data_IF_474493753986
#
_entry.id   IF_474493753986
#
_cell.length_a   1.000
_cell.length_b   1.000
_cell.length_c   1.000
_cell.angle_alpha   90.00
_cell.angle_beta   90.00
_cell.angle_gamma   90.00
#
_symmetry.space_group_name_H-M   'P 1'
#
loop_
_entity.id
_entity.type
_entity.pdbx_description
1 polymer ?
#
# COMPACT_ATOMS: atom_id res chain seq x y z
N UNK A 1 -13.09 -17.92 -25.81
CA UNK A 1 -11.88 -17.67 -24.66
C UNK A 1 -10.40 -18.43 -24.41
N UNK A 2 -9.23 -18.12 -24.25
CA UNK A 2 -8.26 -19.09 -24.37
C UNK A 2 -8.42 -19.29 -23.14
N UNK A 3 -8.25 -20.97 -23.08
CA UNK A 3 -8.63 -21.42 -21.46
C UNK A 3 -7.17 -21.92 -21.57
N UNK A 4 -6.66 -22.27 -20.02
CA UNK A 4 -5.67 -22.35 -19.33
C UNK A 4 -5.66 -23.55 -18.54
N UNK A 5 -5.09 -24.96 -18.38
CA UNK A 5 -5.16 -25.82 -17.67
C UNK A 5 -3.52 -26.48 -17.29
N UNK A 6 -3.23 -26.10 -15.81
CA UNK A 6 -2.25 -26.14 -14.90
C UNK A 6 -2.38 -27.37 -14.47
N UNK A 7 -1.67 -28.80 -14.85
CA UNK A 7 -2.04 -30.03 -14.11
C UNK A 7 -0.69 -30.15 -13.31
N UNK A 8 -1.09 -31.46 -12.73
CA UNK A 8 0.12 -32.06 -11.68
C UNK A 8 0.92 -31.11 -10.84
N UNK A 9 0.28 -30.05 -10.37
CA UNK A 9 0.70 -29.09 -9.11
C UNK A 9 0.56 -29.71 -8.15
N UNK A 10 1.39 -29.08 -7.14
CA UNK A 10 0.93 -29.10 -5.65
C UNK A 10 0.23 -27.44 -5.23
N UNK A 11 -1.00 -27.92 -5.63
CA UNK A 11 -1.74 -26.38 -5.17
C UNK A 11 -2.09 -26.11 -3.57
N UNK A 12 -1.15 -24.84 -2.91
CA UNK A 12 -1.35 -24.55 -2.36
C UNK A 12 -2.27 -23.33 -2.73
N UNK A 13 -3.92 -23.28 -1.81
CA UNK A 13 -4.95 -22.25 -1.64
C UNK A 13 -4.57 -20.85 -1.36
N UNK A 14 -3.91 -21.27 0.10
CA UNK A 14 -3.34 -20.13 0.68
C UNK A 14 -4.79 -20.43 1.67
N UNK A 15 -6.16 -20.49 1.10
CA UNK A 15 -7.12 -20.40 2.79
C UNK A 15 -7.61 -21.89 2.87
N UNK A 16 -6.71 -23.31 2.90
CA UNK A 16 -7.05 -23.78 3.81
C UNK A 16 -7.04 -25.19 2.88
N UNK A 17 -6.98 -25.72 1.73
CA UNK A 17 -7.16 -26.75 1.05
C UNK A 17 -6.05 -26.76 0.46
N UNK A 18 -5.37 -28.13 0.23
CA UNK A 18 -3.23 -27.85 -0.27
C UNK A 18 -4.03 -29.37 -0.55
N UNK A 19 -3.25 -29.74 -2.24
CA UNK A 19 -3.66 -30.92 -2.65
C UNK A 19 -2.59 -30.78 -3.80
N UNK A 20 -2.72 -32.24 -4.28
CA UNK A 20 -1.75 -32.34 -5.75
C UNK A 20 -2.96 -32.41 -6.80
N UNK A 21 -2.98 -31.79 -7.78
CA UNK A 21 -3.96 -31.60 -8.79
C UNK A 21 -3.78 -30.83 -9.56
N UNK A 22 -5.06 -30.03 -10.40
CA UNK A 22 -4.69 -29.26 -11.43
C UNK A 22 -5.97 -28.33 -11.03
N UNK A 23 -5.87 -27.24 -12.06
CA UNK A 23 -6.68 -26.02 -12.10
C UNK A 23 -6.88 -25.39 -13.35
N UNK A 24 -8.00 -25.33 -13.49
CA UNK A 24 -8.41 -24.64 -15.04
C UNK A 24 -9.10 -22.86 -15.08
N UNK A 25 -8.18 -22.37 -16.10
CA UNK A 25 -8.27 -20.67 -15.89
C UNK A 25 -9.17 -20.36 -17.70
N UNK A 26 -10.10 -19.79 -16.97
CA UNK A 26 -10.79 -19.54 -18.52
C UNK A 26 -10.57 -17.26 -18.37
N UNK A 27 -10.48 -17.00 -19.71
CA UNK A 27 -10.25 -15.58 -19.24
C UNK A 27 -9.00 -15.36 -18.11
N UNK A 28 -9.68 -14.65 -17.16
CA UNK A 28 -9.10 -13.75 -16.00
C UNK A 28 -9.31 -14.42 -14.53
N UNK A 29 -10.00 -15.48 -14.89
CA UNK A 29 -10.51 -16.32 -13.38
C UNK A 29 -10.12 -17.60 -13.68
N UNK A 30 -9.80 -17.78 -12.44
CA UNK A 30 -9.73 -19.32 -12.09
C UNK A 30 -11.48 -20.05 -12.03
N UNK A 31 -11.97 -20.84 -13.11
CA UNK A 31 -13.09 -21.51 -13.19
C UNK A 31 -13.29 -23.04 -12.47
N UNK A 32 -12.35 -23.66 -11.76
CA UNK A 32 -12.23 -24.97 -11.36
C UNK A 32 -10.89 -25.43 -11.24
N UNK A 33 -10.96 -26.21 -10.15
CA UNK A 33 -9.84 -26.55 -8.76
C UNK A 33 -9.95 -28.22 -8.81
N UNK A 34 -9.14 -28.98 -8.57
CA UNK A 34 -9.40 -30.50 -8.60
C UNK A 34 -8.68 -31.44 -8.56
N UNK A 35 -7.91 -32.80 -7.71
CA UNK A 35 -6.95 -34.06 -7.89
C UNK A 35 -7.17 -34.59 -9.37
N UNK A 36 -8.34 -34.21 -9.75
CA UNK A 36 -8.86 -34.60 -10.96
C UNK A 36 -9.50 -33.79 -12.09
N UNK A 37 -9.16 -33.22 -13.00
CA UNK A 37 -10.27 -32.28 -13.79
C UNK A 37 -10.38 -32.72 -15.13
N UNK A 38 -11.33 -33.31 -15.24
CA UNK A 38 -12.45 -33.68 -16.80
C UNK A 38 -12.16 -32.74 -18.15
N UNK A 39 -10.99 -32.50 -18.64
CA UNK A 39 -10.51 -31.87 -19.92
C UNK A 39 -10.65 -32.28 -21.08
N UNK A 40 -11.33 -33.79 -20.91
CA UNK A 40 -11.00 -34.07 -22.93
C UNK A 40 -12.11 -33.64 -23.43
N UNK A 41 -13.89 -33.26 -22.70
CA UNK A 41 -14.48 -32.36 -23.42
C UNK A 41 -14.22 -31.00 -23.71
N UNK A 42 -13.06 -30.22 -23.24
CA UNK A 42 -12.81 -29.11 -23.43
C UNK A 42 -12.00 -28.66 -24.47
N UNK A 43 -12.76 -28.10 -25.77
CA UNK A 43 -12.06 -27.27 -26.99
C UNK A 43 -11.11 -26.04 -26.39
N UNK A 44 -9.57 -25.97 -27.16
CA UNK A 44 -9.03 -25.22 -27.38
C UNK A 44 -8.22 -24.78 -25.83
N UNK A 45 -7.99 -25.67 -24.96
CA UNK A 45 -7.31 -25.65 -23.67
C UNK A 45 -5.33 -25.56 -23.57
N UNK A 46 -5.35 -24.56 -23.72
CA UNK A 46 -3.54 -25.08 -23.47
C UNK A 46 -3.69 -25.73 -22.48
N UNK A 47 -2.13 -26.49 -22.09
CA UNK A 47 -2.05 -27.17 -20.95
C UNK A 47 -0.81 -26.90 -20.67
N UNK A 48 -0.18 -26.65 -19.15
CA UNK A 48 0.85 -26.76 -18.10
C UNK A 48 1.21 -27.45 -17.52
N UNK A 49 2.00 -28.85 -17.38
CA UNK A 49 2.55 -29.76 -16.82
C UNK A 49 3.12 -28.58 -15.66
N UNK A 50 2.97 -29.18 -14.40
CA UNK A 50 3.68 -28.40 -13.34
C UNK A 50 4.60 -29.27 -12.86
N UNK A 51 4.29 -30.55 -13.28
CA UNK A 51 5.34 -31.60 -12.79
C UNK A 51 6.01 -31.85 -11.60
N UNK A 52 4.79 -31.53 -10.58
CA UNK A 52 4.75 -31.89 -9.53
C UNK A 52 5.52 -30.58 -8.44
N UNK A 53 5.98 -29.44 -8.93
CA UNK A 53 6.02 -28.23 -8.78
C UNK A 53 5.06 -27.44 -7.90
N UNK A 54 5.14 -26.44 -6.91
CA UNK A 54 4.49 -25.86 -6.08
C UNK A 54 3.34 -24.62 -6.91
N UNK A 55 2.19 -24.45 -7.11
CA UNK A 55 1.37 -23.58 -7.65
C UNK A 55 0.70 -22.80 -6.57
N UNK A 56 1.17 -21.62 -6.47
CA UNK A 56 0.74 -20.63 -5.65
C UNK A 56 -0.17 -19.34 -6.30
N UNK A 57 -0.89 -18.82 -5.18
CA UNK A 57 -1.50 -17.71 -5.93
C UNK A 57 -0.30 -16.56 -6.12
N UNK A 58 0.01 -15.41 -6.90
CA UNK A 58 0.98 -14.55 -7.14
C UNK A 58 0.92 -13.88 -5.68
N UNK A 59 1.99 -13.31 -5.70
CA UNK A 59 2.45 -12.83 -4.33
C UNK A 59 1.93 -11.18 -4.70
N UNK A 60 1.50 -10.55 -3.11
CA UNK A 60 1.23 -9.09 -3.76
C UNK A 60 1.78 -8.47 -2.80
N UNK A 61 2.85 -7.66 -3.06
CA UNK A 61 3.23 -6.68 -2.55
C UNK A 61 2.77 -5.53 -1.86
N UNK A 62 2.53 -5.33 -0.39
CA UNK A 62 1.10 -4.58 0.16
C UNK A 62 1.70 -3.13 -0.01
N UNK A 63 3.57 -2.71 0.17
CA UNK A 63 3.35 -1.65 0.13
C UNK A 63 5.13 -1.60 -0.93
N UNK A 64 5.53 -0.98 -1.97
CA UNK A 64 6.96 -0.19 -2.65
C UNK A 64 6.64 0.97 -3.43
N UNK A 65 7.56 0.87 -3.68
CA UNK A 65 7.46 2.30 -4.55
C UNK A 65 8.15 1.60 -6.13
N UNK A 66 8.11 0.79 -6.71
CA UNK A 66 8.84 -0.07 -7.71
C UNK A 66 7.44 1.09 -8.85
N UNK A 67 8.32 0.92 -10.10
CA UNK A 67 8.07 2.04 -11.28
C UNK A 67 7.69 3.80 -11.12
N UNK A 68 8.00 4.26 -9.83
CA UNK A 68 8.31 5.37 -9.46
C UNK A 68 9.41 5.83 -8.58
N UNK A 69 9.83 4.98 -7.74
CA UNK A 69 11.80 4.76 -7.76
C UNK A 69 12.19 3.93 -8.68
N UNK A 70 12.35 4.33 -9.39
CA UNK A 70 13.00 3.30 -10.81
C UNK A 70 14.35 2.44 -10.50
N UNK A 71 14.24 1.48 -10.51
CA UNK A 71 15.18 0.90 -10.66
C UNK A 71 16.41 1.48 -11.56
N UNK A 72 17.90 1.21 -11.01
CA UNK A 72 18.99 1.95 -11.64
C UNK A 72 19.21 3.07 -11.68
N UNK A 73 17.68 4.28 -11.92
CA UNK A 73 18.40 5.30 -11.70
C UNK A 73 18.63 5.89 -10.50
N UNK A 74 18.89 7.03 -10.52
CA UNK A 74 18.99 8.09 -8.86
C UNK A 74 18.27 9.14 -9.34
N UNK A 75 18.30 10.45 -9.08
CA UNK A 75 17.42 11.36 -8.85
C UNK A 75 16.29 11.59 -10.18
N UNK A 76 17.01 10.86 -11.11
CA UNK A 76 15.85 10.75 -12.35
C UNK A 76 14.71 9.79 -12.94
N UNK A 77 15.02 8.98 -11.60
CA UNK A 77 13.82 7.93 -11.45
C UNK A 77 13.42 8.37 -9.76
N UNK A 78 13.38 9.44 -9.29
CA UNK A 78 13.01 9.15 -7.81
C UNK A 78 11.62 9.97 -7.59
N UNK A 79 10.92 9.83 -8.24
CA UNK A 79 9.66 10.22 -8.70
C UNK A 79 8.84 10.08 -7.23
N UNK A 80 8.89 9.84 -6.04
CA UNK A 80 8.10 9.52 -5.11
C UNK A 80 8.17 10.22 -3.92
N UNK A 81 8.68 11.20 -3.81
CA UNK A 81 8.54 12.38 -2.83
C UNK A 81 9.02 13.18 -3.69
N UNK A 82 7.52 14.19 -2.90
CA UNK A 82 7.99 15.85 -3.49
C UNK A 82 7.93 16.79 -2.59
N UNK A 83 9.16 16.88 -2.17
CA UNK A 83 9.60 17.43 -0.86
C UNK A 83 9.85 18.57 -0.88
N UNK A 84 9.01 19.26 -2.16
CA UNK A 84 8.47 21.02 -1.79
C UNK A 84 7.72 21.36 -1.29
N UNK A 85 6.33 20.55 -0.76
CA UNK A 85 5.69 20.97 0.08
C UNK A 85 5.21 19.60 1.64
N UNK A 86 5.25 20.00 2.64
CA UNK A 86 4.83 19.08 3.51
C UNK A 86 3.57 18.51 3.23
N UNK A 87 2.51 18.88 2.28
CA UNK A 87 1.30 18.45 2.56
C UNK A 87 0.68 18.25 1.23
N UNK A 88 0.90 17.39 0.67
CA UNK A 88 0.32 17.26 -0.91
C UNK A 88 -0.56 16.22 -0.90
N UNK A 89 -1.39 15.96 -0.75
CA UNK A 89 -2.85 15.36 -1.12
C UNK A 89 -3.37 15.29 -2.30
N UNK A 90 -3.16 15.95 -3.43
CA UNK A 90 -3.65 16.33 -4.75
C UNK A 90 -2.87 15.36 -5.71
N UNK A 91 -1.48 14.73 -5.10
CA UNK A 91 -0.35 13.91 -5.91
C UNK A 91 -1.22 12.85 -5.97
N UNK A 92 -0.73 11.70 -7.41
CA UNK A 92 -1.41 10.90 -7.43
C UNK A 92 0.42 9.62 -8.05
N UNK A 93 -0.03 8.47 -7.77
CA UNK A 93 1.13 7.24 -7.83
C UNK A 93 1.33 6.88 -9.68
N UNK A 94 -0.05 7.06 -10.15
CA UNK A 94 -0.23 6.77 -11.51
C UNK A 94 0.43 8.16 -12.39
N UNK A 95 0.86 8.90 -12.04
CA UNK A 95 1.07 10.26 -12.98
C UNK A 95 3.36 10.23 -12.80
N UNK A 96 3.40 9.49 -11.90
CA UNK A 96 4.99 8.86 -11.73
C UNK A 96 5.23 7.42 -11.88
N UNK A 97 4.32 6.74 -12.22
CA UNK A 97 4.68 4.76 -12.91
C UNK A 97 5.45 4.95 -13.86
N UNK A 98 7.14 4.66 -14.28
CA UNK A 98 7.47 4.24 -15.15
C UNK A 98 6.91 2.63 -15.25
N UNK A 99 6.02 2.64 -16.22
CA UNK A 99 5.61 0.92 -16.74
C UNK A 99 7.19 -0.17 -17.05
N UNK A 100 7.87 0.12 -17.41
CA UNK A 100 9.20 -0.16 -18.46
C UNK A 100 10.34 -0.06 -17.32
N UNK A 101 10.17 0.15 -15.73
CA UNK A 101 10.53 0.14 -14.93
C UNK A 101 11.22 -1.43 -14.81
N UNK A 102 12.73 -1.80 -14.89
CA UNK A 102 13.06 -3.60 -14.59
C UNK A 102 12.73 -3.90 -13.27
N UNK A 103 12.54 -2.86 -12.34
CA UNK A 103 11.60 -3.46 -10.54
C UNK A 103 10.19 -4.35 -10.97
N UNK A 104 9.58 -3.97 -12.09
CA UNK A 104 8.62 -4.93 -12.38
C UNK A 104 8.67 -5.92 -13.26
N UNK A 105 9.71 -5.98 -13.96
CA UNK A 105 9.97 -7.46 -14.40
C UNK A 105 10.89 -8.12 -13.49
N UNK A 106 11.93 -7.90 -12.40
CA UNK A 106 12.31 -8.55 -11.85
C UNK A 106 11.09 -9.07 -10.30
N UNK A 107 10.01 -8.41 -10.00
CA UNK A 107 9.17 -8.42 -9.12
C UNK A 107 8.54 -9.64 -9.66
N UNK A 108 8.28 -9.68 -11.21
CA UNK A 108 7.20 -10.54 -11.63
C UNK A 108 8.14 -11.99 -11.80
N UNK A 109 9.29 -12.02 -11.73
CA UNK A 109 10.57 -13.11 -11.77
C UNK A 109 10.36 -13.94 -9.76
N UNK A 110 10.68 -12.92 -8.83
CA UNK A 110 10.20 -13.16 -7.75
C UNK A 110 8.63 -13.82 -7.34
N UNK A 111 7.62 -13.52 -8.45
CA UNK A 111 6.62 -14.31 -8.22
C UNK A 111 5.36 -12.95 -7.64
N UNK A 112 5.94 -11.90 -7.79
CA UNK A 112 4.94 -10.58 -7.58
C UNK A 112 3.99 -10.62 -8.48
N UNK A 113 2.59 -10.72 -8.26
CA UNK A 113 2.12 -10.42 -9.89
C UNK A 113 0.87 -8.82 -9.06
N UNK A 114 0.80 -8.63 -7.96
CA UNK A 114 0.21 -7.46 -8.16
C UNK A 114 0.90 -6.52 -6.27
N UNK A 115 0.92 -4.84 -6.53
CA UNK A 115 1.63 -4.13 -5.69
C UNK A 115 0.56 -2.90 -5.96
N UNK A 116 0.72 -2.80 -3.81
CA UNK A 116 0.33 -1.39 -4.06
C UNK A 116 1.42 -0.35 -3.84
N UNK A 117 2.14 0.16 -5.22
CA UNK A 117 2.72 1.47 -5.32
C UNK A 117 2.61 3.01 -4.58
N UNK A 118 3.34 3.91 -4.89
CA UNK A 118 2.55 4.85 -4.17
C UNK A 118 4.07 5.90 -3.94
N UNK A 119 3.40 7.23 -3.13
CA UNK A 119 4.38 8.41 -2.34
C UNK A 119 5.23 7.70 -1.23
N UNK A 120 6.53 7.76 -1.27
CA UNK A 120 7.64 7.92 0.17
C UNK A 120 6.65 8.18 1.26
N UNK A 121 8.05 8.69 2.31
CA UNK A 121 7.77 9.28 3.49
C UNK A 121 8.50 10.37 3.57
N UNK A 122 8.90 11.10 2.83
CA UNK A 122 9.74 12.73 3.15
C UNK A 122 8.42 13.19 3.64
N UNK A 123 6.94 13.40 3.26
CA UNK A 123 5.84 14.31 3.18
C UNK A 123 5.22 13.83 4.17
N UNK A 124 4.32 14.64 5.08
CA UNK A 124 3.22 14.58 5.89
C UNK A 124 2.36 13.81 5.42
N UNK A 125 1.85 14.39 4.51
CA UNK A 125 0.63 13.71 3.50
C UNK A 125 1.65 14.16 1.86
N UNK A 126 1.66 12.82 1.61
CA UNK A 126 2.42 12.22 0.65
C UNK A 126 1.88 12.44 -1.50
N UNK A 127 0.63 11.91 -0.90
CA UNK A 127 -0.46 11.77 -1.96
C UNK A 127 -0.92 10.22 -2.03
N UNK A 128 -1.54 10.01 -3.36
CA UNK A 128 -2.66 8.95 -3.15
C UNK A 128 -1.86 7.75 -3.90
N UNK A 129 -1.59 6.96 -3.54
CA UNK A 129 -1.34 5.26 -3.79
C UNK A 129 -1.99 4.53 -4.87
N UNK A 130 -1.68 3.33 -5.72
CA UNK A 130 -2.20 2.68 -6.35
C UNK A 130 -1.99 1.47 -6.18
N UNK A 131 -3.33 0.46 -6.09
CA UNK A 131 -3.11 -0.79 -6.67
C UNK A 131 -3.54 -1.76 -7.88
N UNK A 132 -2.11 -2.27 -8.34
CA UNK A 132 -1.76 -2.34 -9.57
C UNK A 132 -1.28 -3.91 -9.85
N UNK A 133 -1.52 -4.57 -10.54
CA UNK A 133 -0.41 -5.71 -11.62
C UNK A 133 0.80 -5.27 -12.02
N UNK A 134 1.57 -6.12 -11.93
CA UNK A 134 2.75 -6.18 -12.36
C UNK A 134 3.00 -6.17 -13.46
N UNK A 135 2.50 -6.62 -14.24
CA UNK A 135 2.47 -6.55 -16.26
C UNK A 135 1.26 -5.85 -16.53
N UNK A 136 2.41 -5.54 -17.60
CA UNK A 136 1.70 -4.36 -18.88
C UNK A 136 2.84 -3.51 -19.01
N UNK A 137 2.31 -2.55 -20.55
CA UNK A 137 2.97 -1.52 -20.53
C UNK A 137 2.58 -0.35 -20.48
N UNK A 138 0.97 -0.24 -20.00
CA UNK A 138 -0.06 1.41 -19.80
C UNK A 138 -0.22 0.96 -18.53
N UNK A 139 0.17 2.20 -17.55
CA UNK A 139 -0.32 2.39 -16.57
C UNK A 139 -1.56 1.95 -16.32
N UNK A 140 -2.80 2.44 -17.37
CA UNK A 140 -4.25 2.69 -16.83
C UNK A 140 -4.91 0.91 -17.06
N UNK A 141 -4.36 0.53 -17.58
CA UNK A 141 -4.12 -1.46 -18.25
C UNK A 141 -3.80 -1.98 -16.88
N UNK A 142 -2.88 -1.48 -16.13
CA UNK A 142 -2.24 -2.29 -14.99
C UNK A 142 -2.74 -1.97 -13.92
N UNK A 143 -3.71 -1.27 -13.58
CA UNK A 143 -4.38 -0.79 -12.42
C UNK A 143 -5.60 -1.28 -12.21
N UNK A 144 -5.92 -2.37 -10.43
CA UNK A 144 -6.63 -2.81 -10.19
C UNK A 144 -7.69 -1.97 -9.47
N UNK A 145 -6.96 -0.74 -8.52
CA UNK A 145 -7.76 0.45 -7.69
C UNK A 145 -7.04 1.28 -7.58
N UNK A 146 -7.71 2.21 -7.99
CA UNK A 146 -7.17 4.38 -8.17
C UNK A 146 -8.07 4.87 -7.40
N UNK A 147 -7.90 5.90 -6.88
CA UNK A 147 -6.93 5.70 -5.78
C UNK A 147 -7.11 4.93 -4.37
N UNK A 148 -6.23 3.90 -3.84
CA UNK A 148 -6.23 2.44 -3.01
C UNK A 148 -5.73 3.06 -1.67
N UNK A 149 -5.26 4.46 -1.55
CA UNK A 149 -5.10 4.82 -0.08
C UNK A 149 -4.70 6.48 -0.14
N UNK A 150 -4.07 6.71 0.64
CA UNK A 150 -3.72 8.52 0.97
C UNK A 150 -2.31 8.27 1.76
N UNK A 151 -1.33 8.65 1.35
CA UNK A 151 0.23 7.97 2.19
C UNK A 151 0.42 9.47 3.05
N UNK A 152 0.74 8.81 4.26
CA UNK A 152 0.85 9.63 5.28
C UNK A 152 2.14 9.56 6.31
N UNK A 153 2.77 10.23 6.79
CA UNK A 153 4.15 10.12 7.29
C UNK A 153 4.38 10.50 8.80
N UNK A 154 5.01 9.65 9.81
CA UNK A 154 5.54 10.38 11.00
C UNK A 154 6.71 9.91 11.21
N UNK A 155 7.40 9.90 12.34
CA UNK A 155 8.79 9.22 13.00
C UNK A 155 9.47 10.82 12.28
N UNK A 156 10.92 9.85 12.04
CA UNK A 156 11.90 11.08 11.64
C UNK A 156 12.14 11.56 10.57
N UNK A 157 11.44 10.67 9.32
CA UNK A 157 11.38 11.47 7.96
C UNK A 157 10.61 12.49 7.92
N UNK A 158 9.81 12.60 8.09
CA UNK A 158 9.25 14.20 7.69
C UNK A 158 10.14 15.47 8.27
N UNK A 159 10.20 15.00 9.67
CA UNK A 159 11.09 16.26 10.59
C UNK A 159 12.72 16.75 10.06
N UNK A 160 12.66 15.07 9.46
CA UNK A 160 14.31 15.51 8.61
C UNK A 160 14.41 16.53 7.86
N UNK A 161 13.49 16.00 6.59
CA UNK A 161 13.48 16.75 5.35
C UNK A 161 13.17 18.18 5.43
N UNK A 162 12.29 18.51 5.85
CA UNK A 162 11.49 20.07 6.35
C UNK A 162 12.56 20.70 7.32
N UNK A 163 12.68 19.76 7.88
CA UNK A 163 13.91 20.24 9.28
C UNK A 163 14.78 21.10 8.69
N UNK A 164 15.73 20.23 7.50
CA UNK A 164 17.03 20.66 7.00
C UNK A 164 16.51 21.95 5.68
N UNK A 165 15.15 22.23 5.90
CA UNK A 165 14.41 23.48 4.62
C UNK A 165 14.44 24.36 5.48
N UNK A 166 14.23 24.82 7.09
CA UNK A 166 13.68 25.17 8.07
C UNK A 166 12.85 25.05 7.84
N UNK A 167 11.87 24.28 7.43
CA UNK A 167 10.22 24.73 7.04
C UNK A 167 9.75 23.86 8.29
N UNK A 168 8.14 23.67 8.55
CA UNK A 168 7.42 22.88 9.08
C UNK A 168 7.40 21.67 8.61
N UNK A 169 7.41 20.67 9.10
CA UNK A 169 7.46 20.08 10.65
C UNK A 169 8.94 20.00 10.66
N UNK A 170 9.55 19.97 11.93
CA UNK A 170 11.02 19.99 12.63
C UNK A 170 10.57 19.23 13.78
N UNK A 171 9.59 18.71 13.91
CA UNK A 171 9.17 18.17 15.28
C UNK A 171 8.11 17.18 15.15
N UNK A 172 7.95 15.80 15.65
CA UNK A 172 6.75 14.85 15.62
C UNK A 172 5.65 15.66 16.23
N UNK A 173 5.40 16.48 17.04
CA UNK A 173 3.93 17.80 17.29
C UNK A 173 3.86 18.22 16.17
N UNK A 174 4.88 18.72 15.31
CA UNK A 174 4.89 19.56 13.79
C UNK A 174 4.54 18.88 12.73
N UNK A 175 4.28 17.51 12.68
CA UNK A 175 4.14 16.24 11.73
C UNK A 175 2.47 16.29 12.00
N UNK A 176 2.25 16.03 13.64
CA UNK A 176 0.76 15.67 13.61
C UNK A 176 -0.62 16.76 13.85
N UNK A 177 0.49 17.97 14.14
CA UNK A 177 -0.29 19.66 13.95
C UNK A 177 -0.79 19.44 12.47
N UNK A 178 0.18 19.38 11.56
CA UNK A 178 -0.13 19.82 9.87
C UNK A 178 -1.28 18.27 9.11
N UNK A 179 -1.01 17.11 9.95
CA UNK A 179 -2.40 16.09 9.33
C UNK A 179 -3.90 16.33 10.03
N UNK A 180 -3.23 17.04 11.14
CA UNK A 180 -4.69 17.58 11.90
C UNK A 180 -5.31 18.46 11.10
N UNK A 181 -4.68 19.61 11.41
CA UNK A 181 -5.60 20.96 10.27
C UNK A 181 -5.63 20.60 9.19
N UNK A 182 -5.12 19.66 7.95
CA UNK A 182 -5.77 19.14 6.82
C UNK A 182 -7.04 18.31 6.85
N UNK A 183 -7.25 17.71 8.14
CA UNK A 183 -8.13 16.75 8.29
C UNK A 183 -9.59 17.98 8.62
N UNK A 184 -9.02 18.50 9.49
CA UNK A 184 -10.28 19.71 9.91
C UNK A 184 -10.65 20.64 8.64
N UNK A 185 -9.38 21.10 7.97
CA UNK A 185 -9.79 21.66 6.36
C UNK A 185 -10.77 20.58 5.46
N UNK A 186 -10.48 19.85 5.83
CA UNK A 186 -11.51 18.55 4.61
C UNK A 186 -13.04 18.62 5.58
N UNK A 187 -12.70 18.46 6.21
CA UNK A 187 -14.29 18.57 6.78
C UNK A 187 -15.17 19.52 6.72
N UNK A 188 -14.00 20.72 7.32
CA UNK A 188 -14.74 22.01 6.80
C UNK A 188 -15.14 22.02 5.36
N UNK A 189 -14.63 21.53 3.93
CA UNK A 189 -14.45 21.78 3.05
C UNK A 189 -15.77 20.69 2.65
N UNK A 190 -15.79 19.43 3.28
CA UNK A 190 -16.92 19.06 3.14
C UNK A 190 -18.35 19.26 3.16
N UNK A 191 -18.17 19.66 4.87
CA UNK A 191 -19.53 20.91 4.80
C UNK A 191 -19.96 21.96 4.25
N UNK A 192 -19.17 22.35 3.09
CA UNK A 192 -19.29 23.77 2.63
C UNK A 192 -20.25 22.69 1.11
N UNK A 193 -19.50 21.47 0.72
CA UNK A 193 -19.73 21.20 -0.43
C UNK A 193 -21.52 20.77 -0.38
N UNK A 194 -21.49 20.01 1.19
CA UNK A 194 -23.05 19.70 1.36
C UNK A 194 -24.21 20.80 1.57
N UNK A 195 -23.08 21.77 2.14
CA UNK A 195 -24.48 23.05 1.61
C UNK A 195 -24.37 23.49 0.44
N UNK A 196 -23.35 23.30 -0.11
CA UNK A 196 -23.77 23.56 -1.62
C UNK A 196 -24.81 23.22 -2.47
N UNK A 197 -25.14 21.92 -1.82
CA UNK A 197 -26.28 21.33 -2.86
C UNK A 197 -27.17 21.97 -2.67
N UNK A 198 -27.79 22.71 -1.84
CA UNK A 198 -29.01 23.65 -1.35
C UNK A 198 -28.95 25.29 -1.75
N UNK A 199 -27.63 25.72 -1.61
CA UNK A 199 -27.53 26.97 -1.65
C UNK A 199 -25.99 27.25 -2.36
N UNK A 200 -26.24 27.33 -3.54
CA UNK A 200 -25.17 27.76 -4.83
C UNK A 200 -23.61 28.20 -4.44
N UNK A 201 -24.26 29.80 -3.01
CA UNK A 201 -23.43 30.54 -2.62
C UNK A 201 -22.55 30.18 -1.90
N UNK A 202 -23.07 29.00 -1.07
CA UNK A 202 -21.89 28.45 -0.13
C UNK A 202 -20.88 27.48 -0.51
N UNK A 203 -21.30 26.94 -1.96
CA UNK A 203 -20.55 25.99 -2.79
C UNK A 203 -18.77 26.32 -2.74
N UNK A 204 -18.23 25.48 -2.17
CA UNK A 204 -16.60 26.38 -1.79
C UNK A 204 -15.93 26.24 -3.36
N UNK A 205 -14.65 27.20 -3.26
CA UNK A 205 -13.99 26.88 -5.06
C UNK A 205 -13.57 25.32 -4.76
N UNK A 206 -13.66 25.25 -5.90
CA UNK A 206 -12.62 23.28 -6.45
C UNK A 206 -11.40 22.96 -5.63
N UNK A 207 -10.96 22.66 -5.01
CA UNK A 207 -9.48 22.22 -4.42
C UNK A 207 -9.54 20.73 -4.34
N UNK A 208 -8.20 20.47 -5.57
CA UNK A 208 -7.95 18.87 -5.34
C UNK A 208 -7.42 18.04 -4.47
N UNK A 209 -6.74 18.85 -3.74
CA UNK A 209 -6.37 18.07 -2.18
C UNK A 209 -7.44 18.07 -1.33
N UNK A 210 -8.01 19.07 -1.06
CA UNK A 210 -9.43 19.40 -0.25
C UNK A 210 -10.59 18.05 -0.75
N UNK A 211 -10.68 17.72 -1.82
CA UNK A 211 -11.68 16.75 -2.56
C UNK A 211 -10.85 15.30 -2.34
N UNK A 212 -9.38 14.76 -2.66
CA UNK A 212 -9.03 13.63 -1.72
C UNK A 212 -9.53 13.40 -0.19
N UNK A 213 -8.56 14.75 0.40
CA UNK A 213 -8.72 14.35 2.00
C UNK A 213 -10.30 14.06 2.29
N UNK A 214 -11.89 14.70 1.38
CA UNK A 214 -12.83 14.29 1.56
C UNK A 214 -12.91 12.74 1.13
N UNK A 215 -12.29 12.38 0.80
CA UNK A 215 -12.72 10.65 0.28
C UNK A 215 -11.98 9.88 1.37
N UNK A 216 -11.00 10.08 2.34
CA UNK A 216 -10.69 9.64 3.49
C UNK A 216 -11.24 9.90 4.92
N UNK A 217 -12.32 11.67 4.26
CA UNK A 217 -13.49 11.44 6.15
C UNK A 217 -14.60 10.73 5.60
N UNK A 218 -14.50 10.45 4.37
CA UNK A 218 -15.72 9.37 3.70
C UNK A 218 -15.33 8.27 3.93
N UNK A 219 -14.17 7.72 4.26
CA UNK A 219 -13.75 6.26 4.11
C UNK A 219 -13.93 5.83 2.80
N UNK A 220 -13.90 6.50 1.99
CA UNK A 220 -13.90 5.72 0.71
C UNK A 220 -12.52 5.03 0.06
N UNK A 221 -11.70 5.82 0.73
CA UNK A 221 -9.85 5.23 1.21
C UNK A 221 -9.20 5.55 2.06
N UNK A 222 -8.55 4.42 2.45
CA UNK A 222 -8.34 4.73 4.22
C UNK A 222 -6.55 5.44 3.85
N UNK A 223 -5.93 6.09 5.26
CA UNK A 223 -4.73 6.54 5.73
C UNK A 223 -4.14 5.24 5.84
N UNK A 224 -2.92 5.55 5.02
CA UNK A 224 -1.70 4.30 4.98
C UNK A 224 -0.57 5.28 5.46
N UNK A 225 -0.07 4.64 6.77
CA UNK A 225 0.48 5.61 7.83
C UNK A 225 1.74 5.01 8.27
N UNK A 226 2.87 5.67 7.46
CA UNK A 226 4.15 5.08 7.65
C UNK A 226 4.34 5.46 9.09
N UNK A 227 4.70 4.46 10.02
CA UNK A 227 5.47 5.25 11.40
C UNK A 227 6.00 3.60 11.94
N UNK A 228 7.00 4.19 12.61
CA UNK A 228 8.29 2.70 12.94
C UNK A 228 8.49 3.09 14.42
N UNK A 229 8.41 3.81 15.49
CA UNK A 229 8.17 3.78 17.04
C UNK A 229 6.83 3.46 17.41
N UNK A 230 6.92 3.24 18.41
CA UNK A 230 5.52 2.41 19.05
C UNK A 230 4.32 4.05 19.70
N UNK A 231 5.16 5.15 19.90
CA UNK A 231 4.42 6.60 20.39
C UNK A 231 4.62 6.90 18.55
N UNK A 232 5.17 7.18 17.71
CA UNK A 232 4.60 7.40 16.44
C UNK A 232 3.43 6.65 15.18
N UNK A 233 3.50 5.21 16.18
CA UNK A 233 2.41 4.31 15.82
C UNK A 233 1.37 5.19 16.78
N UNK A 234 1.34 5.27 17.38
CA UNK A 234 0.09 5.80 18.45
C UNK A 234 -0.81 6.91 18.17
N UNK A 235 0.17 7.76 18.04
CA UNK A 235 -0.38 9.29 17.68
C UNK A 235 -0.76 8.54 16.25
N UNK A 236 -0.73 7.90 15.20
CA UNK A 236 -1.51 7.89 14.08
C UNK A 236 -2.60 6.89 14.06
N UNK A 237 -3.08 6.24 15.30
CA UNK A 237 -4.25 5.44 15.33
C UNK A 237 -5.04 6.96 15.83
N UNK A 238 -4.49 7.72 17.37
CA UNK A 238 -5.33 8.45 18.31
C UNK A 238 -5.78 9.56 16.89
N UNK A 239 -5.21 9.98 15.55
CA UNK A 239 -5.78 10.75 14.90
C UNK A 239 -6.63 10.43 13.80
N UNK A 240 -6.37 8.69 13.52
CA UNK A 240 -7.37 7.78 13.13
C UNK A 240 -9.01 8.39 13.78
N UNK A 241 -8.47 7.88 15.01
CA UNK A 241 -9.66 7.83 15.71
C UNK A 241 -9.92 9.25 15.97
N UNK A 242 -9.66 9.98 15.86
CA UNK A 242 -10.53 11.49 16.35
C UNK A 242 -11.08 12.13 15.02
N UNK A 243 -10.81 11.76 13.84
CA UNK A 243 -11.11 12.12 12.60
C UNK A 243 -12.37 10.86 12.29
N UNK A 244 -12.44 9.89 12.62
CA UNK A 244 -13.32 8.49 12.43
C UNK A 244 -12.97 7.48 11.19
N UNK A 245 -11.68 8.28 10.22
CA UNK A 245 -11.14 7.50 9.58
C UNK A 245 -10.85 6.15 9.34
N UNK A 246 -10.35 5.19 8.26
CA UNK A 246 -9.78 4.40 8.02
C UNK A 246 -8.22 3.85 8.22
N UNK A 247 -7.68 3.16 9.00
CA UNK A 247 -6.21 3.41 8.52
C UNK A 247 -5.48 2.35 8.23
N UNK A 248 -4.08 2.25 7.73
CA UNK A 248 -3.31 1.19 7.66
C UNK A 248 -2.05 1.69 8.23
N UNK A 249 -1.44 0.39 9.28
CA UNK A 249 0.07 0.84 9.31
C UNK A 249 1.06 0.43 8.59
N UNK A 250 2.11 1.21 8.11
CA UNK A 250 3.28 0.82 7.39
C UNK A 250 4.52 0.84 8.08
N UNK A 251 5.26 -0.10 7.89
CA UNK A 251 5.95 -0.75 8.38
C UNK A 251 6.06 -1.13 10.10
N UNK A 252 5.41 -0.22 10.89
CA UNK A 252 4.67 -1.07 12.03
C UNK A 252 6.56 -1.58 12.84
N UNK A 253 7.23 -0.94 12.60
CA UNK A 253 8.49 -1.74 13.10
C UNK A 253 8.72 -1.99 14.82
N UNK A 254 8.02 -0.92 15.55
CA UNK A 254 8.25 -1.61 16.93
C UNK A 254 6.59 -1.67 17.44
N UNK A 255 5.77 -2.28 16.20
CA UNK A 255 4.13 -2.71 16.80
C UNK A 255 4.57 -4.10 17.58
N UNK A 256 5.38 -4.82 17.65
CA UNK A 256 5.47 -6.02 18.52
C UNK A 256 5.77 -5.81 19.81
N UNK A 257 6.27 -4.13 20.13
CA UNK A 257 6.16 -3.88 21.97
C UNK A 257 4.17 -3.06 22.59
N UNK A 258 3.43 -3.33 20.98
CA UNK A 258 2.06 -2.65 21.39
C UNK A 258 1.14 -3.91 20.96
N UNK A 259 1.54 -5.01 20.67
CA UNK A 259 0.85 -5.85 19.67
C UNK A 259 -0.58 -5.96 20.05
N UNK A 260 -0.76 -6.59 21.54
CA UNK A 260 -2.28 -6.29 22.42
C UNK A 260 -3.15 -4.88 22.01
N UNK A 261 -2.62 -4.09 22.10
CA UNK A 261 -3.68 -2.86 22.02
C UNK A 261 -3.64 -2.89 20.21
N UNK A 262 -2.87 -2.47 19.66
CA UNK A 262 -2.98 -2.71 18.34
C UNK A 262 -4.15 -4.15 17.74
N UNK A 263 -4.12 -4.81 18.70
CA UNK A 263 -5.32 -5.78 18.26
C UNK A 263 -6.54 -5.79 18.31
N UNK A 264 -6.60 -4.52 19.70
CA UNK A 264 -8.06 -4.20 20.32
C UNK A 264 -8.14 -3.05 19.44
N UNK A 265 -7.76 -2.60 18.98
CA UNK A 265 -7.48 -1.28 17.68
C UNK A 265 -8.13 -1.59 16.24
N UNK A 266 -8.09 -2.96 16.38
CA UNK A 266 -8.16 -3.57 15.16
C UNK A 266 -7.52 -3.34 13.65
N UNK A 267 -6.71 -2.02 13.80
CA UNK A 267 -6.59 -1.39 12.36
C UNK A 267 -4.66 -2.65 11.75
N UNK A 268 -5.32 -2.97 10.42
CA UNK A 268 -4.21 -3.74 9.40
C UNK A 268 -2.63 -2.98 9.58
N UNK A 269 -1.65 -3.88 9.85
CA UNK A 269 -0.42 -3.59 9.81
C UNK A 269 0.00 -4.29 8.42
N UNK A 270 1.27 -3.53 7.63
CA UNK A 270 2.14 -3.91 6.92
C UNK A 270 3.42 -4.17 7.51
N UNK A 271 4.63 -4.81 7.46
CA UNK A 271 5.47 -4.69 8.19
C UNK A 271 6.52 -5.19 7.05
N UNK A 272 7.37 -4.15 7.81
CA UNK A 272 8.89 -4.22 6.45
C UNK A 272 9.59 -2.82 6.52
N UNK A 273 10.29 -2.77 5.72
CA UNK A 273 11.56 -3.78 5.14
C UNK A 273 12.46 -4.41 6.42
N UNK A 274 12.11 -5.64 6.30
CA UNK A 274 13.31 -6.12 7.23
C UNK A 274 14.43 -6.74 6.90
N UNK A 275 14.73 -7.54 5.53
CA UNK A 275 15.80 -7.66 5.54
C UNK A 275 16.70 -6.33 4.64
N UNK A 276 16.81 -5.74 5.83
CA UNK A 276 17.73 -4.25 5.36
C UNK A 276 18.40 -3.86 6.66
N UNK A 277 19.52 -3.11 6.38
CA UNK A 277 20.23 -2.58 8.12
C UNK A 277 19.07 -1.46 8.53
N UNK A 278 19.48 -1.03 9.72
CA UNK A 278 19.18 -0.21 10.41
C UNK A 278 19.40 1.08 10.45
N UNK A 279 19.47 1.91 9.82
CA UNK A 279 19.69 3.11 8.88
C UNK A 279 19.30 4.33 10.19
N UNK A 280 18.35 3.86 10.97
CA UNK A 280 18.07 5.16 11.55
C UNK A 280 17.56 4.86 12.92
N UNK A 281 17.47 5.70 14.03
CA UNK A 281 17.58 5.39 15.40
C UNK A 281 15.75 4.94 15.56
N UNK A 282 14.77 5.28 14.54
CA UNK A 282 13.68 4.68 14.98
C UNK A 282 14.00 3.07 14.44
N UNK A 283 14.78 2.69 13.96
CA UNK A 283 14.86 1.22 13.34
C UNK A 283 15.37 0.48 14.10
N UNK A 284 15.89 0.94 15.90
CA UNK A 284 16.77 0.45 16.46
C UNK A 284 16.03 -0.97 17.08
N UNK A 285 14.90 -1.53 16.80
CA UNK A 285 14.30 -2.26 17.46
C UNK A 285 13.44 -3.26 15.98
N UNK A 286 13.89 -3.21 15.25
CA UNK A 286 13.71 -3.52 14.10
C UNK A 286 13.68 -5.15 14.38
N UNK A 287 13.15 -6.00 13.80
CA UNK A 287 13.00 -7.48 13.98
C UNK A 287 12.26 -8.29 12.88
N UNK A 288 12.59 -9.27 12.86
CA UNK A 288 12.01 -10.20 11.86
C UNK A 288 11.04 -10.98 12.60
N UNK A 289 10.59 -10.89 13.94
CA UNK A 289 9.94 -11.74 14.81
C UNK A 289 8.21 -10.33 14.78
N UNK A 290 8.25 -8.93 14.85
CA UNK A 290 7.25 -8.23 14.38
C UNK A 290 6.17 -8.77 14.08
N UNK A 291 6.23 -8.89 12.46
CA UNK A 291 4.90 -10.08 12.00
C UNK A 291 4.64 -11.21 12.80
N UNK A 292 5.20 -11.70 13.27
CA UNK A 292 4.74 -12.98 14.00
C UNK A 292 4.18 -12.59 15.58
N UNK A 293 4.47 -11.71 15.93
CA UNK A 293 4.01 -10.97 17.45
C UNK A 293 3.00 -10.44 16.84
N UNK A 294 2.29 -9.76 15.89
CA UNK A 294 1.60 -8.94 15.73
C UNK A 294 0.55 -9.85 15.52
N UNK A 295 0.39 -11.14 14.21
CA UNK A 295 -0.35 -12.09 14.03
C UNK A 295 -0.91 -12.86 14.83
N UNK A 296 -0.10 -13.18 15.90
CA UNK A 296 -0.67 -14.08 16.75
C UNK A 296 -1.14 -13.37 18.18
N UNK A 297 -1.16 -11.97 18.07
CA UNK A 297 -2.19 -10.61 19.00
C UNK A 297 -3.67 -10.57 18.27
N UNK A 298 -4.05 -11.10 17.18
CA UNK A 298 -4.99 -11.16 16.18
C UNK A 298 -4.77 -9.88 15.37
N UNK A 299 -3.72 -9.12 15.17
CA UNK A 299 -3.53 -8.37 13.76
C UNK A 299 -3.53 -8.78 12.69
N UNK A 300 -4.02 -7.70 11.38
CA UNK A 300 -4.53 -8.47 10.16
C UNK A 300 -2.96 -8.12 9.59
N UNK A 301 -1.91 -9.15 9.35
CA UNK A 301 -0.47 -8.78 9.11
C UNK A 301 0.04 -8.86 7.46
N UNK A 302 -0.07 -7.82 6.90
CA UNK A 302 0.95 -8.42 5.87
C UNK A 302 2.33 -7.83 5.90
N UNK A 303 3.28 -8.50 4.79
CA UNK A 303 4.71 -8.38 4.92
C UNK A 303 5.45 -7.51 3.60
N UNK A 304 6.09 -6.42 3.06
CA UNK A 304 6.15 -5.66 1.97
C UNK A 304 7.43 -5.79 1.93
N UNK A 305 8.61 -5.70 0.72
CA UNK A 305 9.83 -5.39 0.50
C UNK A 305 10.28 -3.81 0.66
N UNK A 306 9.31 -3.02 0.57
CA UNK A 306 9.59 -1.35 0.11
C UNK A 306 10.36 -0.85 -0.35
N UNK A 307 10.67 -1.71 -1.61
CA UNK A 307 11.07 -1.70 -2.93
C UNK A 307 11.33 0.13 -3.38
N UNK A 308 12.48 0.56 -3.82
CA UNK A 308 13.30 0.22 -3.47
C UNK A 308 14.33 0.41 -2.53
N UNK A 309 13.70 0.91 -1.56
CA UNK A 309 14.20 1.28 -0.35
C UNK A 309 14.97 0.52 0.58
N UNK A 310 16.57 1.16 0.65
CA UNK A 310 17.00 -0.70 1.56
C UNK A 310 17.54 0.14 2.53
#
# INVERSE_FOLDING_TARGET
MKKLLIKNGQIKTMTGREFTGSLLIEGTKITALGETLDVHSLSDVVVIDAMGCLVLPGFIDAHCHVGIGEEIYRWEGEDFNEMTDPVTPDMRAIDGINPEDEGFRDARLGGITAVFTGPGSANVIGGTGVVMKTAGKIVDKMIVRDPAGLKIAFGENPKMVYGEQKKMPMTRMGTAALLRQALVDAQTYKDKLEQGQTDSDKLPERDLGLEILVKVINREIPLRAHAHRADDIMTAIRIAQEFKVDLVLEHCTEGHKIAKDLAEFGYPAVVGPLLTNRAKVELKDKSFKTPGVLAKAGVKVAIMTDHSVT
#
